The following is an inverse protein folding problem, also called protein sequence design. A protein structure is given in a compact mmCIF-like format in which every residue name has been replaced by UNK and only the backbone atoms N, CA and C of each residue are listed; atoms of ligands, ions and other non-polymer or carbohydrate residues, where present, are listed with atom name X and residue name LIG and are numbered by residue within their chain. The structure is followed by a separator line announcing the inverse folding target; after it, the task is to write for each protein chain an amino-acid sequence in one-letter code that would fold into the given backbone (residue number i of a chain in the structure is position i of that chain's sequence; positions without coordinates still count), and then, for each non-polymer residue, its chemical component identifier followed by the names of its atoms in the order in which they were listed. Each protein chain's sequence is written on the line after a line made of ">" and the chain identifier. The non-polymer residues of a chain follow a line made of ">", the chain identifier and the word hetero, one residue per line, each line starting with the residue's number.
data_IF_720983367778
#
_entry.id   IF_720983367778
#
_cell.length_a   1.000
_cell.length_b   1.000
_cell.length_c   1.000
_cell.angle_alpha   90.00
_cell.angle_beta   90.00
_cell.angle_gamma   90.00
#
_symmetry.space_group_name_H-M   'P 1'
#
loop_
_entity.id
_entity.type
_entity.pdbx_description
1 polymer ?
#
# COMPACT_ATOMS: atom_id res chain seq x y z
N UNK A 1 -3.07 8.12 -9.83
CA UNK A 1 -2.09 6.99 -9.64
C UNK A 1 -2.43 5.40 -10.41
N UNK A 2 -1.15 4.96 -10.65
CA UNK A 2 -1.56 3.73 -10.80
C UNK A 2 0.25 2.83 -10.50
N UNK A 3 -0.05 1.68 -10.03
CA UNK A 3 1.18 1.06 -9.67
C UNK A 3 1.36 0.01 -9.25
N UNK A 4 1.62 -1.09 -10.32
CA UNK A 4 2.14 -2.26 -10.63
C UNK A 4 3.13 -2.66 -10.18
N UNK A 5 3.11 -4.05 -9.33
CA UNK A 5 4.29 -4.47 -9.32
C UNK A 5 4.07 -6.24 -9.52
N UNK A 6 5.72 -6.57 -9.75
CA UNK A 6 5.78 -8.31 -10.19
C UNK A 6 5.31 -9.08 -8.90
N UNK A 7 4.65 -10.22 -9.16
CA UNK A 7 4.49 -11.25 -8.56
C UNK A 7 5.74 -11.73 -7.62
N UNK A 8 7.31 -11.23 -8.27
CA UNK A 8 8.21 -11.95 -7.88
C UNK A 8 8.89 -10.99 -6.48
N UNK A 9 8.39 -9.60 -6.83
CA UNK A 9 9.13 -8.71 -5.18
C UNK A 9 7.45 -8.61 -4.53
N UNK A 10 6.60 -8.81 -4.66
CA UNK A 10 5.44 -8.97 -3.71
C UNK A 10 4.32 -9.64 -4.45
N UNK A 11 4.05 -10.31 -3.35
CA UNK A 11 2.76 -11.24 -3.10
C UNK A 11 2.00 -10.86 -2.36
N UNK A 12 0.75 -10.45 -3.54
CA UNK A 12 -0.46 -10.11 -3.17
C UNK A 12 -1.28 -10.87 -2.35
N UNK A 13 -2.20 -9.98 -1.09
CA UNK A 13 -2.91 -11.50 -0.71
C UNK A 13 -3.44 -12.15 -1.32
N UNK A 14 -3.88 -13.74 -0.96
CA UNK A 14 -3.99 -14.72 -1.96
C UNK A 14 -5.47 -14.45 -1.75
N UNK A 15 -6.40 -13.60 -0.74
CA UNK A 15 -8.11 -13.63 -0.77
C UNK A 15 -8.33 -12.47 -1.43
N UNK A 16 -7.28 -11.56 -2.26
CA UNK A 16 -7.90 -10.73 -3.22
C UNK A 16 -8.24 -11.82 -4.42
N UNK A 17 -7.97 -13.06 -4.64
CA UNK A 17 -7.84 -13.70 -6.11
C UNK A 17 -9.69 -14.50 -5.81
N UNK A 18 -10.19 -13.65 -7.05
CA UNK A 18 -11.21 -14.65 -7.63
C UNK A 18 -11.38 -15.35 -8.50
N UNK A 19 -11.51 -16.75 -8.41
CA UNK A 19 -12.20 -17.88 -9.10
C UNK A 19 -12.71 -17.36 -10.26
N UNK A 20 -13.76 -16.47 -10.22
CA UNK A 20 -14.39 -15.82 -11.52
C UNK A 20 -13.67 -15.23 -12.48
N UNK A 21 -12.41 -14.69 -12.14
CA UNK A 21 -11.68 -13.79 -12.85
C UNK A 21 -11.46 -14.76 -14.24
N UNK A 22 -11.42 -16.28 -14.07
CA UNK A 22 -10.91 -17.11 -15.16
C UNK A 22 -12.43 -17.36 -15.95
N UNK A 23 -13.63 -17.56 -14.92
CA UNK A 23 -15.15 -17.93 -15.75
C UNK A 23 -15.53 -16.37 -16.74
N UNK A 24 -15.28 -14.98 -16.08
CA UNK A 24 -15.99 -14.04 -16.93
C UNK A 24 -15.20 -13.39 -18.10
N UNK A 25 -16.13 -13.05 -19.06
CA UNK A 25 -15.14 -12.74 -20.96
C UNK A 25 -14.37 -11.67 -20.28
N UNK A 26 -14.03 -11.19 -19.53
CA UNK A 26 -13.17 -9.97 -19.37
C UNK A 26 -11.92 -10.90 -18.52
N UNK A 27 -10.85 -10.95 -18.82
CA UNK A 27 -9.29 -11.19 -18.25
C UNK A 27 -8.89 -10.52 -17.72
N UNK A 28 -8.47 -10.84 -16.56
CA UNK A 28 -7.11 -9.92 -16.13
C UNK A 28 -6.46 -9.69 -16.91
N UNK A 29 -5.83 -7.97 -17.26
CA UNK A 29 -4.92 -7.97 -17.96
C UNK A 29 -2.92 -8.15 -17.38
N UNK A 30 -2.41 -7.81 -18.57
CA UNK A 30 -1.08 -7.64 -18.34
C UNK A 30 -1.03 -6.33 -17.97
N UNK A 31 0.42 -6.16 -17.73
CA UNK A 31 1.00 -4.49 -16.99
C UNK A 31 1.19 -3.96 -18.23
N UNK A 32 1.37 -4.47 -19.29
CA UNK A 32 1.30 -3.09 -20.60
C UNK A 32 0.06 -2.71 -20.88
N UNK A 33 -0.68 -3.81 -20.91
CA UNK A 33 -2.12 -3.55 -21.53
C UNK A 33 -3.18 -2.64 -20.90
N UNK A 34 -2.45 -2.70 -19.18
CA UNK A 34 -3.23 -2.20 -18.20
C UNK A 34 -2.73 -0.36 -18.30
N UNK A 35 -1.48 -0.38 -18.81
CA UNK A 35 -0.34 1.03 -18.60
C UNK A 35 -1.25 1.37 -19.58
N UNK A 36 -1.66 0.84 -20.88
CA UNK A 36 -1.80 1.45 -22.32
C UNK A 36 -3.58 2.23 -22.12
N UNK A 37 -4.48 1.32 -21.14
CA UNK A 37 -5.56 1.94 -20.74
C UNK A 37 -5.43 3.30 -19.91
N UNK A 38 -4.78 2.65 -19.19
CA UNK A 38 -4.67 3.88 -17.84
C UNK A 38 -3.89 5.65 -18.66
N UNK A 39 -3.09 5.50 -19.66
CA UNK A 39 -2.72 6.41 -20.59
C UNK A 39 -4.56 6.51 -21.68
N UNK A 40 -4.10 5.93 -22.05
CA UNK A 40 -5.67 6.13 -23.06
C UNK A 40 -6.79 7.34 -22.61
N UNK A 41 -6.93 7.07 -20.95
CA UNK A 41 -8.04 7.48 -20.60
C UNK A 41 -7.79 9.08 -20.28
N UNK A 42 -6.15 9.40 -20.64
CA UNK A 42 -5.41 10.60 -19.85
C UNK A 42 -4.58 11.02 -20.86
N UNK A 43 -4.71 11.75 -21.99
CA UNK A 43 -4.17 12.00 -23.00
C UNK A 43 -3.31 12.48 -23.19
N UNK A 44 -2.54 13.83 -22.10
CA UNK A 44 -1.68 15.06 -22.32
C UNK A 44 -0.39 14.86 -21.47
N UNK A 45 -0.56 14.96 -19.72
CA UNK A 45 -0.11 14.88 -18.79
C UNK A 45 0.62 13.39 -17.89
N UNK A 46 0.26 11.99 -18.71
CA UNK A 46 0.52 11.00 -17.25
C UNK A 46 2.08 11.03 -17.40
N UNK A 47 2.81 10.98 -16.59
CA UNK A 47 4.32 10.72 -16.16
C UNK A 47 4.11 8.93 -16.16
N UNK A 48 5.17 8.19 -16.23
CA UNK A 48 5.33 6.94 -16.52
C UNK A 48 6.50 6.52 -16.11
N UNK A 49 6.93 5.51 -15.18
CA UNK A 49 8.26 5.25 -14.80
C UNK A 49 8.34 3.54 -14.85
N UNK A 50 8.82 3.20 -15.23
CA UNK A 50 9.37 1.55 -15.90
C UNK A 50 10.68 1.61 -14.85
N UNK A 51 10.63 0.15 -13.61
CA UNK A 51 11.66 0.12 -12.79
C UNK A 51 12.41 -1.40 -13.37
N UNK A 52 12.83 -1.29 -14.44
CA UNK A 52 12.83 -3.03 -15.31
C UNK A 52 11.80 -3.64 -15.19
N UNK A 53 12.16 -4.85 -14.54
CA UNK A 53 10.89 -6.43 -14.33
C UNK A 53 10.07 -6.05 -13.55
N UNK A 54 10.75 -4.98 -12.66
CA UNK A 54 10.07 -5.28 -11.29
C UNK A 54 8.75 -4.80 -10.97
N UNK A 55 8.69 -3.30 -11.43
CA UNK A 55 7.55 -2.13 -11.20
C UNK A 55 7.63 -1.61 -12.40
N UNK A 56 5.63 -1.10 -12.10
CA UNK A 56 5.70 0.26 -13.22
C UNK A 56 4.87 1.64 -12.31
N UNK A 57 5.26 2.38 -12.44
CA UNK A 57 4.76 3.73 -12.06
C UNK A 57 4.43 4.46 -12.45
N UNK A 58 2.93 4.94 -12.56
CA UNK A 58 2.32 6.11 -13.51
C UNK A 58 1.38 6.45 -12.91
N UNK A 59 1.69 8.25 -12.65
CA UNK A 59 1.23 9.34 -12.02
C UNK A 59 0.78 10.47 -12.93
N UNK A 60 -0.28 10.92 -12.45
CA UNK A 60 -1.10 12.08 -13.64
C UNK A 60 -0.99 13.29 -12.65
N UNK A 61 -0.59 14.42 -13.04
CA UNK A 61 -0.44 15.71 -12.47
C UNK A 61 -2.42 16.14 -12.16
N UNK A 62 -2.78 16.21 -10.72
CA UNK A 62 -4.15 16.94 -10.84
C UNK A 62 -4.18 18.31 -11.81
N UNK A 63 -5.64 17.85 -12.31
CA UNK A 63 -6.29 19.12 -13.31
C UNK A 63 -7.53 19.21 -13.16
N UNK A 64 -7.77 20.62 -12.77
CA UNK A 64 -6.82 21.46 -12.39
C UNK A 64 -6.16 21.84 -11.01
N UNK A 65 -5.03 22.28 -11.55
CA UNK A 65 -3.92 22.36 -10.37
C UNK A 65 -4.63 22.92 -9.07
N UNK A 66 -5.57 23.41 -8.98
CA UNK A 66 -6.09 23.30 -7.69
C UNK A 66 -7.51 22.74 -7.32
N UNK A 67 -7.01 21.50 -8.04
CA UNK A 67 -8.61 20.37 -7.38
C UNK A 67 -8.15 20.04 -5.97
N UNK A 68 -8.89 19.74 -5.05
CA UNK A 68 -8.87 19.27 -3.60
C UNK A 68 -8.25 17.37 -3.71
N UNK A 69 -7.85 17.30 -4.74
CA UNK A 69 -7.19 16.03 -4.79
C UNK A 69 -5.76 16.10 -5.39
N UNK A 70 -5.11 16.85 -4.15
CA UNK A 70 -3.39 16.66 -4.24
C UNK A 70 -3.36 15.59 -4.39
N UNK A 71 -2.30 15.10 -5.53
CA UNK A 71 -1.40 13.98 -5.80
C UNK A 71 0.10 14.81 -6.18
N UNK A 72 1.09 13.73 -5.23
CA UNK A 72 2.44 14.31 -5.55
C UNK A 72 3.13 13.17 -5.92
N UNK A 73 4.33 13.32 -6.66
CA UNK A 73 4.98 12.52 -6.52
C UNK A 73 6.69 12.93 -6.58
N UNK A 74 7.34 11.87 -5.80
CA UNK A 74 9.00 12.51 -5.32
C UNK A 74 9.44 10.98 -5.62
N UNK A 75 11.08 11.24 -6.24
CA UNK A 75 11.47 9.97 -6.01
C UNK A 75 13.06 10.87 -5.47
N UNK A 76 13.41 10.26 -4.09
CA UNK A 76 14.83 10.28 -3.54
C UNK A 76 15.41 9.07 -3.23
N UNK A 77 16.76 9.30 -3.77
CA UNK A 77 18.00 7.90 -3.07
C UNK A 77 17.01 6.57 -3.51
N UNK A 78 16.62 6.36 -5.13
CA UNK A 78 15.74 5.44 -5.67
C UNK A 78 14.78 5.07 -5.00
N UNK A 79 14.25 5.86 -4.33
CA UNK A 79 12.88 5.27 -3.20
C UNK A 79 11.98 6.61 -4.03
N UNK A 80 10.51 6.06 -4.57
CA UNK A 80 9.83 6.47 -5.76
C UNK A 80 8.61 6.51 -4.21
N UNK A 81 7.99 7.45 -4.30
CA UNK A 81 6.75 8.01 -3.71
C UNK A 81 5.67 8.68 -4.70
N UNK A 82 4.36 8.00 -4.59
CA UNK A 82 3.42 8.50 -5.02
C UNK A 82 2.19 8.99 -3.67
N UNK A 83 2.04 10.15 -3.53
CA UNK A 83 1.36 10.61 -2.59
C UNK A 83 0.15 11.02 -3.34
N UNK A 84 -1.38 10.77 -2.22
CA UNK A 84 -2.57 10.93 -2.41
C UNK A 84 -3.14 12.01 -1.58
N UNK A 85 -3.63 13.14 -1.68
CA UNK A 85 -4.27 14.13 -0.44
C UNK A 85 -3.35 14.87 0.33
N UNK A 86 -3.50 15.38 1.14
CA UNK A 86 -2.62 16.69 2.23
C UNK A 86 -2.69 16.13 3.64
N UNK A 87 -1.73 16.78 4.31
CA UNK A 87 -1.74 16.25 5.81
C UNK A 87 -1.90 17.92 6.19
N UNK A 88 -2.67 17.91 7.18
CA UNK A 88 -2.95 19.54 8.13
C UNK A 88 -1.75 19.77 9.34
N UNK A 89 -1.15 18.63 9.63
CA UNK A 89 0.19 18.68 10.37
C UNK A 89 1.23 18.60 9.51
N UNK A 90 1.51 18.50 8.27
CA UNK A 90 2.70 19.10 7.95
C UNK A 90 3.78 19.67 8.50
N UNK A 91 3.82 20.92 8.88
CA UNK A 91 4.83 21.94 9.12
C UNK A 91 5.30 21.00 10.51
N UNK A 92 4.44 20.33 11.74
CA UNK A 92 4.47 19.72 12.83
C UNK A 92 5.73 18.85 12.60
N UNK A 93 5.11 17.78 11.66
CA UNK A 93 5.95 16.61 11.05
C UNK A 93 7.47 17.12 10.30
N UNK A 94 7.65 18.41 9.84
CA UNK A 94 8.95 18.89 9.30
C UNK A 94 9.73 19.12 10.87
N UNK A 95 9.14 19.94 11.33
CA UNK A 95 10.06 20.23 12.66
C UNK A 95 10.73 18.84 13.66
N UNK A 96 9.27 17.92 13.45
CA UNK A 96 9.33 16.81 15.00
C UNK A 96 10.38 16.28 14.49
N UNK A 97 10.53 16.15 12.81
CA UNK A 97 11.52 14.73 12.04
C UNK A 97 13.28 15.48 12.08
N UNK A 98 13.24 17.09 11.81
CA UNK A 98 14.40 18.03 11.26
C UNK A 98 14.34 17.97 9.68
N UNK A 99 13.50 18.03 9.11
CA UNK A 99 13.44 17.79 8.01
C UNK A 99 13.47 19.47 7.32
N UNK A 100 14.26 19.10 6.41
CA UNK A 100 14.79 20.97 5.58
C UNK A 100 12.95 21.48 4.76
N UNK A 101 13.46 22.39 5.21
CA UNK A 101 12.18 23.80 4.74
C UNK A 101 11.73 23.78 3.05
N UNK A 102 10.47 23.16 2.71
CA UNK A 102 10.05 22.98 1.34
C UNK A 102 9.81 21.40 1.40
N UNK A 103 9.74 20.63 2.09
CA UNK A 103 9.60 19.50 1.97
C UNK A 103 7.83 19.24 1.86
N UNK A 104 7.48 18.58 0.75
CA UNK A 104 6.22 18.41 0.58
C UNK A 104 5.85 16.81 1.06
N UNK A 105 4.43 16.05 1.41
CA UNK A 105 3.76 15.28 1.83
C UNK A 105 4.78 14.08 1.57
N UNK A 106 5.19 13.44 -0.23
CA UNK A 106 5.62 12.33 -0.56
C UNK A 106 7.21 12.54 -0.29
N UNK A 107 7.84 14.06 0.06
CA UNK A 107 9.33 13.56 0.55
C UNK A 107 9.44 13.38 2.22
N UNK A 108 8.57 13.77 2.79
CA UNK A 108 7.96 13.32 4.14
C UNK A 108 7.93 11.69 4.23
N UNK A 109 7.62 11.41 3.51
CA UNK A 109 6.98 9.88 3.56
C UNK A 109 8.31 8.81 3.03
N UNK A 110 9.03 9.83 2.28
CA UNK A 110 10.29 8.87 1.87
C UNK A 110 11.12 8.70 3.05
N UNK A 111 11.30 10.24 3.81
CA UNK A 111 12.17 10.30 5.03
C UNK A 111 12.37 9.74 6.35
N UNK A 112 10.56 9.38 6.24
CA UNK A 112 10.24 8.89 7.44
C UNK A 112 10.36 7.19 6.83
N UNK A 113 10.17 6.84 6.17
CA UNK A 113 10.64 5.05 5.42
C UNK A 113 12.18 5.09 5.90
N UNK A 114 12.91 6.22 5.04
CA UNK A 114 14.14 5.42 5.68
C UNK A 114 14.53 5.60 6.65
N UNK A 115 13.89 6.66 7.49
CA UNK A 115 14.20 6.34 8.70
C UNK A 115 13.87 5.27 9.73
N UNK A 116 12.57 4.66 9.10
CA UNK A 116 11.86 3.43 9.65
C UNK A 116 13.04 2.40 9.46
N UNK A 117 13.74 1.94 7.91
CA UNK A 117 14.47 1.30 7.25
C UNK A 117 15.86 0.87 8.05
N UNK A 118 16.61 2.39 8.16
CA UNK A 118 18.12 2.47 8.15
C UNK A 118 18.21 2.39 10.22
N UNK A 119 17.59 2.84 10.64
CA UNK A 119 17.12 3.42 11.91
C UNK A 119 16.63 3.19 13.09
N UNK A 120 15.45 2.53 12.49
CA UNK A 120 13.87 1.93 13.01
C UNK A 120 13.87 2.96 14.50
N UNK A 121 13.83 3.63 14.65
CA UNK A 121 13.81 4.26 16.64
C UNK A 121 12.25 4.42 16.72
N UNK A 122 11.33 3.77 15.62
CA UNK A 122 9.86 4.17 16.27
C UNK A 122 9.34 3.30 14.89
N UNK A 123 8.12 2.30 15.12
CA UNK A 123 7.27 1.57 14.82
C UNK A 123 6.61 2.43 13.95
N UNK A 124 6.15 1.61 12.39
CA UNK A 124 5.86 2.45 11.00
C UNK A 124 4.47 2.82 11.87
N UNK A 125 3.12 2.23 12.55
CA UNK A 125 1.99 2.24 12.43
C UNK A 125 2.40 3.77 13.57
N UNK A 126 3.17 4.30 14.34
CA UNK A 126 3.03 5.15 15.06
C UNK A 126 3.38 6.63 14.42
N UNK A 127 3.94 6.49 13.19
CA UNK A 127 4.74 7.62 12.23
C UNK A 127 3.09 7.75 11.56
N UNK A 128 2.83 6.49 10.92
CA UNK A 128 1.33 6.50 10.40
C UNK A 128 -0.12 7.19 10.82
N UNK A 129 0.02 6.58 12.63
CA UNK A 129 -0.84 7.61 13.29
C UNK A 129 -0.75 9.13 13.69
N UNK A 130 0.19 9.69 13.47
CA UNK A 130 1.43 11.16 13.90
C UNK A 130 0.66 11.38 12.52
N UNK A 131 0.02 11.05 11.52
CA UNK A 131 -0.44 11.85 10.32
C UNK A 131 -1.64 12.21 10.47
N UNK A 132 -1.73 13.59 9.85
CA UNK A 132 -3.21 14.13 10.50
C UNK A 132 -3.56 14.65 9.34
N UNK A 133 -4.96 14.53 8.52
CA UNK A 133 -5.00 14.51 7.32
C UNK A 133 -5.39 13.36 6.00
N UNK A 134 -6.17 13.57 5.08
CA UNK A 134 -6.51 12.22 4.40
C UNK A 134 -5.20 12.54 3.48
N UNK A 135 -4.72 11.24 3.65
CA UNK A 135 -3.93 10.93 2.93
C UNK A 135 -4.04 9.26 2.47
N UNK A 136 -3.09 8.90 1.23
CA UNK A 136 -3.11 7.38 0.44
C UNK A 136 -1.50 7.59 0.17
N UNK A 137 -0.67 6.46 -0.19
CA UNK A 137 0.45 6.38 -0.73
C UNK A 137 0.81 5.09 -0.91
N UNK A 138 1.73 5.05 -2.17
CA UNK A 138 2.86 3.67 -2.93
C UNK A 138 3.95 4.48 -3.03
N UNK A 139 5.22 3.92 -2.24
CA UNK A 139 6.51 3.76 -2.10
C UNK A 139 6.83 2.35 -2.58
N UNK A 140 7.72 2.79 -3.47
CA UNK A 140 8.70 1.56 -4.06
C UNK A 140 10.48 2.08 -3.57
N UNK A 141 10.81 1.16 -2.94
CA UNK A 141 12.29 1.44 -3.26
C UNK A 141 12.80 0.70 -3.96
N UNK A 142 13.80 0.74 -4.68
CA UNK A 142 14.21 0.33 -5.89
C UNK A 142 15.45 -0.79 -5.66
N UNK A 143 15.93 0.05 -4.27
CA UNK A 143 17.48 -0.33 -3.71
C UNK A 143 17.08 -1.72 -2.86
N UNK A 144 16.06 -1.64 -1.80
CA UNK A 144 15.65 -3.14 -1.02
C UNK A 144 14.57 -3.82 -1.70
N UNK A 145 13.93 -3.48 -2.62
CA UNK A 145 13.00 -4.26 -3.72
C UNK A 145 11.84 -4.60 -2.84
N UNK A 146 11.60 -3.58 -1.90
CA UNK A 146 10.22 -3.47 -1.08
C UNK A 146 9.32 -2.31 -1.61
N UNK A 147 7.94 -2.54 -0.80
CA UNK A 147 6.67 -2.15 -1.73
C UNK A 147 6.04 -1.80 -0.11
N UNK A 148 5.95 -0.21 0.03
CA UNK A 148 4.95 0.37 1.36
C UNK A 148 3.61 0.77 0.66
N UNK A 149 2.75 0.27 0.81
CA UNK A 149 1.50 1.36 0.66
C UNK A 149 0.65 1.74 2.20
N UNK A 150 -0.11 2.56 1.99
CA UNK A 150 -0.83 2.97 3.31
C UNK A 150 -2.03 3.89 3.06
N UNK A 151 -2.95 3.69 3.70
CA UNK A 151 -4.21 4.54 3.53
C UNK A 151 -4.58 5.10 4.61
N UNK A 152 -5.22 6.26 4.74
CA UNK A 152 -5.53 6.92 6.08
C UNK A 152 -6.76 6.60 6.57
N UNK A 153 -7.22 6.76 8.01
CA UNK A 153 -8.49 6.22 8.61
C UNK A 153 -10.03 7.12 8.02
N UNK A 154 -9.47 8.41 7.61
CA UNK A 154 -10.92 9.20 7.05
C UNK A 154 -11.48 9.60 6.38
N UNK A 155 -10.96 8.07 5.50
CA UNK A 155 -12.15 7.60 3.93
C UNK A 155 -11.81 9.20 2.94
N UNK A 156 -11.06 10.01 3.53
CA UNK A 156 -10.91 11.16 2.49
C UNK A 156 -10.08 10.94 0.88
N UNK A 157 -9.54 9.71 0.65
CA UNK A 157 -8.81 9.62 0.09
C UNK A 157 -9.26 7.93 -0.48
N UNK A 158 -9.45 7.21 -1.69
CA UNK A 158 -9.88 6.33 -2.00
C UNK A 158 -8.65 5.79 -2.75
N UNK A 159 -8.12 4.69 -2.77
CA UNK A 159 -7.78 3.56 -2.89
C UNK A 159 -8.14 1.85 -3.35
N UNK A 160 -7.74 1.43 -4.18
CA UNK A 160 -7.62 0.15 -4.38
C UNK A 160 -6.88 -0.62 -4.69
N UNK A 161 -7.11 -1.88 -4.86
CA UNK A 161 -5.70 -3.07 -5.12
C UNK A 161 -6.37 -4.67 -5.41
N UNK A 162 -5.72 -4.68 -6.55
CA UNK A 162 -6.09 -6.15 -6.93
C UNK A 162 -5.21 -6.99 -7.85
N UNK A 163 -4.91 -7.91 -8.19
CA UNK A 163 -4.52 -8.82 -8.42
C UNK A 163 -4.87 -9.39 -10.09
N UNK A 164 -3.66 -8.77 -11.26
CA UNK A 164 -4.18 -8.65 -12.41
C UNK A 164 -3.64 -9.49 -13.14
N UNK A 165 -3.35 -9.75 -14.46
CA UNK A 165 -3.05 -11.04 -14.84
C UNK A 165 -1.40 -11.32 -14.59
N UNK A 166 -0.80 -12.64 -14.46
CA UNK A 166 0.82 -13.15 -14.22
C UNK A 166 0.47 -13.01 -12.61
N UNK A 167 -0.59 -12.61 -11.98
CA UNK A 167 -0.37 -12.40 -10.81
C UNK A 167 -0.12 -11.14 -10.04
N UNK A 168 0.22 -10.03 -10.94
CA UNK A 168 0.84 -8.50 -10.55
C UNK A 168 -0.29 -7.97 -8.96
N UNK A 169 0.71 -7.47 -8.69
CA UNK A 169 -0.22 -6.41 -7.24
C UNK A 169 -0.20 -5.07 -8.17
N UNK A 170 -1.61 -4.99 -8.36
CA UNK A 170 -1.91 -3.52 -9.17
C UNK A 170 -2.71 -2.57 -8.03
N UNK A 171 -2.38 -0.94 -7.90
CA UNK A 171 -2.64 -0.27 -6.90
C UNK A 171 -3.27 0.92 -7.52
N UNK A 172 -4.58 1.34 -7.49
CA UNK A 172 -4.99 2.59 -8.19
C UNK A 172 -5.87 3.47 -7.36
N UNK A 173 -6.03 4.89 -7.66
CA UNK A 173 -7.00 5.39 -7.14
C UNK A 173 -8.06 5.70 -8.16
N UNK A 174 -8.00 4.93 -9.11
CA UNK A 174 -9.23 5.26 -10.15
C UNK A 174 -9.73 3.40 -10.05
N UNK A 175 -10.86 3.65 -9.72
CA UNK A 175 -11.72 2.11 -9.82
C UNK A 175 -11.81 1.13 -11.09
N UNK A 176 -12.05 2.15 -12.23
CA UNK A 176 -12.69 1.37 -13.44
C UNK A 176 -11.45 1.22 -13.91
N UNK A 177 -10.12 1.56 -13.78
CA UNK A 177 -8.81 0.99 -13.81
C UNK A 177 -8.32 -0.24 -13.44
N UNK A 178 -8.88 -0.27 -11.99
CA UNK A 178 -9.14 -1.31 -11.31
C UNK A 178 -9.42 -2.49 -11.71
N UNK A 179 -11.14 -2.56 -12.14
CA UNK A 179 -11.62 -3.14 -12.55
C UNK A 179 -11.42 -3.94 -14.48
N UNK A 180 -10.51 -3.13 -15.07
CA UNK A 180 -10.20 -3.23 -16.22
C UNK A 180 -9.12 -4.43 -16.28
N UNK A 181 -7.95 -3.70 -15.01
CA UNK A 181 -6.76 -4.67 -14.95
C UNK A 181 -6.94 -6.04 -14.37
N UNK A 182 -7.79 -5.92 -13.00
CA UNK A 182 -8.36 -6.70 -12.57
C UNK A 182 -9.25 -8.22 -12.50
N UNK A 183 -9.97 -7.80 -13.16
CA UNK A 183 -11.43 -8.12 -14.19
C UNK A 183 -12.17 -8.22 -12.50
N UNK A 184 -12.62 -8.85 -11.52
CA UNK A 184 -13.32 -9.80 -10.54
C UNK A 184 -12.52 -9.99 -9.60
N UNK A 185 -10.82 -9.57 -9.50
CA UNK A 185 -9.65 -10.19 -8.64
C UNK A 185 -9.20 -8.79 -8.08
N UNK A 186 -10.42 -7.92 -7.17
CA UNK A 186 -9.90 -6.74 -6.52
C UNK A 186 -10.62 -6.21 -5.49
N UNK A 187 -10.45 -5.01 -4.50
CA UNK A 187 -10.85 -4.80 -3.59
C UNK A 187 -10.91 -3.00 -3.23
N UNK A 188 -11.26 -2.86 -2.42
CA UNK A 188 -11.19 -1.39 -1.58
C UNK A 188 -9.84 -1.27 -0.95
N UNK A 189 -8.89 -0.83 -1.19
CA UNK A 189 -7.50 -0.96 0.16
C UNK A 189 -8.26 -0.34 1.69
N UNK A 190 -7.69 -1.49 2.42
CA UNK A 190 -8.51 -1.10 3.73
C UNK A 190 -8.28 0.40 4.39
N UNK A 191 -8.77 1.04 4.90
CA UNK A 191 -8.88 2.15 5.93
C UNK A 191 -8.19 2.22 7.06
N UNK A 192 -7.42 3.02 7.23
CA UNK A 192 -6.29 3.33 8.79
C UNK A 192 -5.33 2.00 8.75
N UNK A 193 -5.12 1.23 7.31
CA UNK A 193 -3.90 0.12 6.91
C UNK A 193 -2.97 0.51 6.39
N UNK A 194 -1.72 -0.10 6.52
CA UNK A 194 -0.87 -0.26 5.88
C UNK A 194 0.07 -1.80 5.13
N UNK A 195 0.30 -1.69 4.24
CA UNK A 195 0.87 -3.20 3.61
C UNK A 195 2.59 -2.72 3.23
N UNK A 196 3.27 -3.89 3.95
CA UNK A 196 4.76 -4.19 3.22
C UNK A 196 4.79 -4.72 2.99
N UNK A 197 5.31 -5.21 1.28
CA UNK A 197 5.96 -6.49 1.21
C UNK A 197 6.63 -7.96 1.59
N UNK A 198 7.48 -7.27 2.78
CA UNK A 198 7.47 -7.95 3.93
C UNK A 198 6.55 -8.62 5.16
N UNK A 199 5.75 -7.50 5.45
CA UNK A 199 5.57 -7.35 6.44
C UNK A 199 3.42 -7.86 6.32
N UNK A 200 3.30 -7.86 5.72
CA UNK A 200 1.98 -8.23 4.78
C UNK A 200 0.79 -6.74 5.13
N UNK A 201 -0.49 -6.90 5.20
CA UNK A 201 -1.15 -5.82 5.39
C UNK A 201 -1.45 -5.97 7.14
N UNK A 202 -1.12 -4.88 7.49
CA UNK A 202 -1.84 -4.35 9.26
C UNK A 202 -2.63 -3.32 9.44
N UNK A 203 -3.60 -3.08 10.16
CA UNK A 203 -3.70 -1.79 10.45
C UNK A 203 -2.93 -1.21 11.01
N UNK A 204 -2.59 0.11 11.04
CA UNK A 204 -1.89 1.17 12.05
C UNK A 204 -2.80 1.79 13.82
N UNK A 205 -4.25 1.68 12.93
CA UNK A 205 -4.91 2.14 14.15
C UNK A 205 -5.06 1.04 15.48
N UNK A 206 -5.33 -0.19 14.75
CA UNK A 206 -4.88 -1.51 15.70
C UNK A 206 -3.60 -2.33 15.91
N UNK A 207 -2.56 -2.27 15.79
CA UNK A 207 -1.29 -2.67 15.19
C UNK A 207 -1.06 -4.49 15.93
N UNK A 208 -1.88 -4.28 16.62
CA UNK A 208 -1.73 -5.37 18.02
C UNK A 208 -3.10 -6.28 16.98
N UNK A 209 -3.58 -6.43 16.63
CA UNK A 209 -4.67 -6.89 15.91
C UNK A 209 -4.84 -7.91 14.91
N UNK A 210 -5.38 -8.93 14.45
CA UNK A 210 -5.10 -9.27 13.11
C UNK A 210 -5.75 -8.78 12.20
N UNK A 211 -5.32 -8.59 11.12
CA UNK A 211 -6.94 -8.62 9.55
C UNK A 211 -7.24 -9.70 9.56
N UNK A 212 -8.35 -9.78 9.50
CA UNK A 212 -9.30 -11.10 8.56
C UNK A 212 -9.90 -10.58 6.99
N UNK A 213 -9.96 -11.46 6.03
CA UNK A 213 -10.39 -11.59 5.07
C UNK A 213 -11.90 -11.94 5.37
N UNK A 214 -12.53 -10.88 4.31
CA UNK A 214 -14.00 -11.38 4.28
C UNK A 214 -14.20 -11.03 2.67
N UNK A 215 -14.52 -12.29 1.92
CA UNK A 215 -14.97 -12.61 1.01
C UNK A 215 -15.84 -11.53 0.64
N UNK A 216 -15.59 -10.79 -0.60
CA UNK A 216 -17.03 -10.20 -1.29
C UNK A 216 -17.78 -10.90 -2.53
N UNK A 217 -18.65 -10.05 -2.73
CA UNK A 217 -19.98 -10.91 -3.70
C UNK A 217 -20.38 -9.56 -4.29
N UNK A 218 -20.03 -9.66 -5.53
CA UNK A 218 -20.74 -8.66 -6.26
C UNK A 218 -22.27 -8.34 -6.70
N UNK A 219 -23.50 -7.49 -7.62
CA UNK A 219 -24.50 -7.80 -7.50
C UNK A 219 -24.97 -8.75 -8.39
N UNK A 220 -23.83 -9.34 -9.44
CA UNK A 220 -24.04 -10.74 -9.71
C UNK A 220 -24.12 -11.79 -9.03
N UNK A 221 -23.87 -11.53 -8.08
CA UNK A 221 -23.85 -13.11 -7.04
C UNK A 221 -22.61 -13.63 -7.19
N UNK A 222 -21.50 -12.99 -7.89
CA UNK A 222 -20.22 -13.69 -7.65
C UNK A 222 -19.15 -13.23 -6.93
N UNK A 223 -18.10 -13.60 -6.08
CA UNK A 223 -16.98 -13.25 -5.73
C UNK A 223 -16.32 -12.85 -6.60
N UNK A 224 -15.78 -11.33 -5.64
CA UNK A 224 -15.40 -10.47 -6.39
C UNK A 224 -13.99 -10.00 -5.62
N UNK A 225 -13.32 -10.85 -4.87
CA UNK A 225 -12.27 -10.76 -3.65
C UNK A 225 -12.17 -10.51 -2.50
N UNK A 226 -11.76 -9.83 -2.15
CA UNK A 226 -11.89 -9.71 -0.45
C UNK A 226 -11.92 -8.18 0.48
N UNK A 227 -12.62 -7.99 0.85
CA UNK A 227 -12.44 -6.99 1.66
C UNK A 227 -11.84 -7.55 3.38
N UNK A 228 -10.48 -6.26 3.86
CA UNK A 228 -10.04 -6.73 4.96
C UNK A 228 -10.25 -5.82 6.05
N UNK A 229 -10.81 -6.53 7.76
CA UNK A 229 -11.59 -6.07 8.67
C UNK A 229 -10.19 -6.15 10.09
N UNK A 230 -9.86 -5.39 10.51
CA UNK A 230 -9.73 -5.30 11.74
C UNK A 230 -10.02 -6.77 12.80
N UNK A 231 -9.53 -7.72 13.13
CA UNK A 231 -10.51 -8.60 14.31
C UNK A 231 -10.10 -7.87 15.52
N UNK A 232 -11.35 -7.64 16.16
CA UNK A 232 -10.69 -7.41 17.73
C UNK A 232 -10.75 -8.35 18.49
N UNK A 233 -11.15 -9.55 18.48
CA UNK A 233 -11.25 -10.62 19.10
C UNK A 233 -9.66 -11.54 18.93
N UNK A 234 -9.11 -11.49 17.86
CA UNK A 234 -7.73 -11.84 17.59
C UNK A 234 -6.33 -10.74 18.03
N UNK A 235 -5.12 -11.18 18.73
CA UNK A 235 -4.26 -10.57 18.96
C UNK A 235 -2.68 -10.90 18.11
N UNK A 236 -2.46 -10.51 17.19
CA UNK A 236 -1.18 -10.64 17.00
C UNK A 236 -0.31 -11.33 17.77
N UNK A 237 0.39 -12.43 17.82
CA UNK A 237 1.15 -12.52 19.48
C UNK A 237 2.66 -12.46 18.92
N UNK A 238 2.87 -11.01 20.22
CA UNK A 238 4.06 -10.70 20.35
C UNK A 238 3.91 -11.61 21.67
N UNK A 239 5.85 -11.66 21.47
CA UNK A 239 6.77 -12.63 22.75
C UNK A 239 6.00 -12.54 24.27
N UNK A 240 5.53 -13.84 24.77
CA UNK A 240 5.54 -12.95 26.37
C UNK A 240 6.51 -11.88 26.59
N UNK A 241 6.41 -10.76 26.99
CA UNK A 241 7.26 -10.12 27.82
C UNK A 241 7.62 -10.84 28.81
N UNK A 242 8.89 -11.45 28.83
CA UNK A 242 9.90 -12.19 29.67
C UNK A 242 10.24 -11.04 30.63
N UNK A 243 9.62 -11.08 31.64
CA UNK A 243 9.93 -10.58 33.24
C UNK A 243 11.32 -10.48 33.22
N UNK A 244 12.28 -9.24 33.84
CA UNK A 244 14.00 -9.69 34.14
C UNK A 244 14.40 -10.41 34.85
N UNK A 245 13.24 -11.61 35.62
CA UNK A 245 13.27 -12.56 35.89
C UNK A 245 13.69 -13.94 35.23
N UNK A 246 13.01 -13.92 34.18
CA UNK A 246 13.35 -15.40 33.40
C UNK A 246 15.05 -15.69 33.26
N UNK A 247 15.13 -16.79 33.79
CA UNK A 247 16.75 -17.13 33.58
C UNK A 247 16.72 -17.77 32.10
N UNK A 248 18.23 -16.74 31.56
CA UNK A 248 18.26 -17.23 30.23
C UNK A 248 19.36 -18.63 30.12
N UNK A 249 19.07 -19.47 30.86
CA UNK A 249 19.79 -21.03 31.09
C UNK A 249 19.40 -22.15 31.29
N UNK A 250 17.81 -22.17 30.10
CA UNK A 250 18.00 -23.27 30.21
C UNK A 250 17.43 -23.57 28.31
N UNK A 251 18.53 -23.51 28.31
CA UNK A 251 19.00 -24.51 26.55
C UNK A 251 19.82 -25.49 26.38
N UNK A 252 19.12 -26.92 26.56
CA UNK A 252 19.43 -28.30 26.35
C UNK A 252 18.86 -29.30 27.14
N UNK A 253 17.74 -29.61 25.92
CA UNK A 253 17.51 -30.68 25.72
C UNK A 253 16.70 -31.97 26.58
N UNK A 254 16.55 -33.17 26.20
CA UNK A 254 16.09 -33.86 25.11
C UNK A 254 15.59 -34.22 24.29
N UNK A 255 15.69 -34.65 22.77
CA UNK A 255 14.85 -35.67 22.19
C UNK A 255 13.94 -36.45 22.89
N UNK A 256 13.35 -36.99 22.51
CA UNK A 256 12.56 -38.42 21.91
C UNK A 256 11.13 -38.18 21.21
#
# INVERSE_FOLDING_TARGET
>A
MLAIFNKGLVEPPQELNSPASVKVSVKPKVPEETLKDFQSCHSTNAFLISLGDAALLSYIPPCPPYSTQHRFFCGLDDIYCIFLGTLNNLCSLIRQYGLSKGTNEAMLVIEAYRTLRDRGPYPADQVLKDMDGSFGFVLFDSKAGTVFAALGADEGVKMYWGIGGDGWLVISDNLEVIKASCAKSFAPFPTGCMFHSEGGLRSFEHPMNKMKAMPRIDSEGVMCGANFKVDDYSRIHSMPRVGSEANWAVWGGPHV
#
